data_IF_333607151464
#
_entry.id   IF_333607151464
#
_cell.length_a   1.000
_cell.length_b   1.000
_cell.length_c   1.000
_cell.angle_alpha   90.00
_cell.angle_beta   90.00
_cell.angle_gamma   90.00
#
_symmetry.space_group_name_H-M   'P 1'
#
loop_
_entity.id
_entity.type
_entity.pdbx_description
1 polymer ?
#
# COMPACT_ATOMS: atom_id res chain seq x y z
N UNK A 1 -14.02 12.09 -7.08
CA UNK A 1 -12.86 12.25 -6.45
C UNK A 1 -12.95 10.22 -5.87
N UNK A 2 -11.39 9.63 -5.76
CA UNK A 2 -11.52 8.34 -5.46
C UNK A 2 -12.18 8.23 -3.96
N UNK A 3 -13.21 7.58 -4.31
CA UNK A 3 -13.64 7.52 -2.71
C UNK A 3 -13.73 5.62 -3.24
N UNK A 4 -13.51 4.97 -1.79
CA UNK A 4 -12.76 3.70 -1.62
C UNK A 4 -11.35 3.17 -2.50
N UNK A 5 -10.58 4.02 -2.27
CA UNK A 5 -8.78 3.48 -2.95
C UNK A 5 -8.00 2.98 -1.71
N UNK A 6 -7.55 2.05 -2.25
CA UNK A 6 -6.53 1.70 -1.53
C UNK A 6 -4.95 2.42 -1.44
N UNK A 7 -4.01 3.33 -0.17
CA UNK A 7 -2.93 3.54 -0.09
C UNK A 7 -2.47 3.05 0.55
N UNK A 8 -0.90 3.02 0.13
CA UNK A 8 0.11 2.40 0.99
C UNK A 8 1.74 2.91 0.65
N UNK A 9 2.21 2.80 1.45
CA UNK A 9 4.17 3.40 1.63
C UNK A 9 4.49 1.85 1.34
N UNK A 10 5.38 1.79 0.61
CA UNK A 10 6.32 0.97 0.72
C UNK A 10 8.03 1.03 1.18
N UNK A 11 8.42 0.94 2.55
CA UNK A 11 9.38 1.58 2.80
C UNK A 11 10.40 0.06 2.85
N UNK A 12 12.03 0.39 3.71
CA UNK A 12 12.41 -0.81 3.23
C UNK A 12 12.94 -1.87 4.37
N UNK A 13 12.09 -1.55 5.84
CA UNK A 13 11.65 -2.28 6.62
C UNK A 13 10.48 -2.67 7.62
N UNK A 14 9.37 -1.59 7.11
CA UNK A 14 7.83 -1.52 7.27
C UNK A 14 7.32 -0.92 6.08
N UNK A 15 6.09 -1.64 5.67
CA UNK A 15 5.16 -1.22 4.98
C UNK A 15 3.78 -1.10 5.34
N UNK A 16 3.40 0.01 4.53
CA UNK A 16 1.98 0.45 5.33
C UNK A 16 0.45 0.48 4.41
N UNK A 17 -0.34 0.22 4.56
CA UNK A 17 -1.85 -0.11 3.81
C UNK A 17 -2.78 0.92 5.06
N UNK A 18 -3.53 1.32 4.48
CA UNK A 18 -4.50 1.68 4.93
C UNK A 18 -5.98 1.99 3.34
N UNK A 19 -6.96 2.34 3.93
CA UNK A 19 -8.04 2.48 2.71
C UNK A 19 -8.20 4.16 2.59
N UNK A 20 -8.38 4.72 1.61
CA UNK A 20 -9.21 6.11 1.46
C UNK A 20 -10.69 5.78 1.78
N UNK A 21 -11.35 6.67 2.73
CA UNK A 21 -12.60 6.07 2.56
C UNK A 21 -13.34 7.74 1.72
N UNK A 22 -12.54 8.92 1.24
CA UNK A 22 -12.81 10.14 0.99
C UNK A 22 -11.74 11.32 1.65
N UNK A 23 -12.65 11.74 1.10
CA UNK A 23 -12.41 13.81 1.36
C UNK A 23 -12.97 14.62 2.00
N UNK A 24 -12.81 14.84 3.47
CA UNK A 24 -13.72 15.47 4.07
C UNK A 24 -12.83 16.91 4.73
N UNK A 25 -13.87 17.85 4.26
CA UNK A 25 -13.31 19.50 4.70
C UNK A 25 -11.65 19.62 3.90
N UNK A 26 -11.73 18.81 2.60
CA UNK A 26 -10.56 19.28 2.51
C UNK A 26 -9.46 18.16 2.61
N UNK A 27 -9.69 17.36 3.83
CA UNK A 27 -8.29 16.34 4.23
C UNK A 27 -9.05 14.90 4.17
N UNK A 28 -8.01 13.97 3.76
CA UNK A 28 -8.36 12.60 3.47
C UNK A 28 -8.19 11.88 4.50
N UNK A 29 -9.57 11.37 4.49
CA UNK A 29 -10.04 10.33 5.65
C UNK A 29 -9.88 8.86 5.48
N UNK A 30 -8.75 8.14 6.25
CA UNK A 30 -8.47 6.41 6.18
C UNK A 30 -8.94 5.52 7.33
N UNK A 31 -8.92 4.18 6.87
CA UNK A 31 -9.57 3.61 8.21
C UNK A 31 -8.68 2.37 7.26
N UNK A 32 -8.84 1.20 8.34
CA UNK A 32 -8.01 -0.34 8.18
C UNK A 32 -6.66 0.08 8.41
N UNK A 33 -6.19 0.78 8.65
CA UNK A 33 -4.72 0.86 9.01
C UNK A 33 -4.02 -0.30 9.18
N UNK A 34 -2.99 -0.75 8.67
CA UNK A 34 -1.58 -1.79 9.01
C UNK A 34 -0.39 -1.39 9.00
N UNK A 35 0.09 -1.52 9.58
CA UNK A 35 1.85 -1.72 9.31
C UNK A 35 2.29 -3.35 9.29
N UNK A 36 3.13 -3.62 8.66
CA UNK A 36 3.49 -4.90 7.73
C UNK A 36 4.73 -5.20 7.65
N UNK A 37 5.35 -5.95 8.76
CA UNK A 37 7.06 -6.09 8.70
C UNK A 37 7.49 -6.07 6.81
N UNK A 38 8.29 -5.48 6.46
CA UNK A 38 9.40 -6.22 5.05
C UNK A 38 9.19 -7.68 4.67
N UNK A 39 9.81 -8.24 6.44
CA UNK A 39 10.75 -9.52 6.38
C UNK A 39 9.36 -10.79 6.75
N UNK A 40 8.56 -10.00 6.70
CA UNK A 40 7.12 -11.33 7.02
C UNK A 40 6.69 -11.43 5.44
N UNK A 41 7.02 -10.76 4.37
CA UNK A 41 6.63 -10.86 2.85
C UNK A 41 7.92 -11.67 2.01
N UNK A 42 7.45 -11.99 0.92
CA UNK A 42 8.15 -12.19 -0.18
C UNK A 42 8.48 -11.06 -1.27
N UNK A 43 7.84 -10.06 -1.08
CA UNK A 43 7.34 -9.15 -1.83
C UNK A 43 6.43 -7.56 -1.44
N UNK A 44 6.30 -6.50 -2.30
CA UNK A 44 5.06 -5.53 -1.70
C UNK A 44 3.50 -6.23 -2.09
N UNK A 45 3.64 -6.95 -3.42
CA UNK A 45 2.45 -7.60 -3.86
C UNK A 45 1.67 -8.65 -2.99
N UNK A 46 2.80 -9.47 -2.15
CA UNK A 46 2.30 -10.06 -1.03
C UNK A 46 1.56 -9.58 0.22
N UNK A 47 2.85 -8.13 0.24
CA UNK A 47 1.69 -7.52 1.78
C UNK A 47 0.59 -6.87 1.45
N UNK A 48 0.42 -6.55 0.25
CA UNK A 48 -0.77 -6.06 -0.34
C UNK A 48 -1.99 -6.70 -0.30
N UNK A 49 -2.02 -7.99 -0.95
CA UNK A 49 -2.68 -9.35 -0.64
C UNK A 49 -3.10 -9.66 0.66
N UNK A 50 -2.11 -9.74 1.70
CA UNK A 50 -2.50 -10.06 3.18
C UNK A 50 -3.52 -8.59 3.84
N UNK A 51 -3.19 -7.44 3.08
CA UNK A 51 -3.67 -6.30 4.01
C UNK A 51 -5.56 -6.22 3.55
N UNK A 52 -5.51 -6.78 2.04
CA UNK A 52 -6.54 -7.14 1.15
C UNK A 52 -7.27 -8.14 1.78
N UNK A 53 -6.97 -9.07 1.92
CA UNK A 53 -7.41 -10.44 2.83
C UNK A 53 -8.20 -10.24 4.27
N UNK A 54 -7.80 -9.12 5.15
CA UNK A 54 -8.32 -8.40 6.04
C UNK A 54 -10.57 -7.87 6.06
N UNK A 55 -10.42 -7.34 4.75
CA UNK A 55 -11.91 -6.76 4.20
C UNK A 55 -12.07 -7.46 3.00
N UNK A 56 -12.36 -9.06 3.03
CA UNK A 56 -13.41 -9.75 1.56
C UNK A 56 -14.08 -8.85 0.96
N UNK A 57 -14.85 -8.85 1.72
CA UNK A 57 -16.23 -7.68 1.53
C UNK A 57 -15.91 -6.30 0.49
N UNK A 58 -14.20 -6.10 1.45
CA UNK A 58 -14.38 -4.46 0.31
C UNK A 58 -13.77 -4.09 -0.54
N UNK A 59 -13.99 -3.83 -1.67
CA UNK A 59 -12.91 -3.95 -3.11
C UNK A 59 -12.89 -2.03 -3.52
N UNK A 60 -11.64 -2.08 -4.23
CA UNK A 60 -10.97 -1.02 -4.71
C UNK A 60 -10.59 -1.30 -6.55
N UNK A 61 -10.60 -0.63 -7.41
CA UNK A 61 -10.13 -0.23 -8.55
C UNK A 61 -9.24 0.52 -8.05
N UNK A 62 -9.11 1.24 -7.49
CA UNK A 62 -7.55 2.57 -6.99
C UNK A 62 -6.60 1.92 -6.30
N UNK A 63 -5.19 1.83 -6.68
CA UNK A 63 -4.28 1.80 -5.81
C UNK A 63 -2.98 3.04 -6.02
N UNK A 64 -2.84 3.49 -5.08
CA UNK A 64 -1.71 4.47 -4.77
C UNK A 64 -0.41 3.97 -4.02
N UNK A 65 0.61 3.94 -4.57
CA UNK A 65 1.66 3.53 -3.69
C UNK A 65 2.69 4.51 -3.74
N UNK A 66 2.95 5.07 -2.36
CA UNK A 66 4.77 5.81 -1.87
C UNK A 66 5.69 4.89 -2.10
N UNK A 67 6.64 4.93 -2.51
CA UNK A 67 7.72 3.63 -2.58
C UNK A 67 9.21 4.59 -2.00
N UNK A 68 9.75 4.05 -1.49
CA UNK A 68 10.79 4.76 -0.89
C UNK A 68 12.12 4.12 -1.70
N UNK A 69 11.80 4.35 -3.19
CA UNK A 69 13.10 3.85 -4.15
C UNK A 69 12.35 4.57 -5.90
N UNK A 70 13.65 5.05 -6.28
CA UNK A 70 13.21 5.34 -7.98
C UNK A 70 12.07 4.20 -8.44
N UNK A 71 11.41 5.19 -9.62
CA UNK A 71 9.89 4.29 -9.77
C UNK A 71 10.70 4.38 -11.68
N UNK A 72 10.81 3.47 -12.14
CA UNK A 72 11.66 3.30 -13.33
C UNK A 72 10.64 2.74 -14.41
N UNK A 73 9.14 3.33 -14.61
CA UNK A 73 8.39 2.86 -15.62
C UNK A 73 8.14 1.86 -14.78
N UNK A 74 7.40 1.12 -15.34
CA UNK A 74 6.73 -0.69 -14.72
C UNK A 74 7.11 -1.30 -13.52
N UNK A 75 9.02 -0.85 -13.31
CA UNK A 75 9.57 -1.72 -12.44
C UNK A 75 9.90 -0.57 -10.87
N UNK A 76 9.79 -1.07 -9.99
CA UNK A 76 10.40 -0.57 -8.87
C UNK A 76 11.36 -1.23 -7.88
N UNK A 77 12.40 -0.92 -7.76
CA UNK A 77 13.45 -1.67 -6.93
C UNK A 77 14.01 -0.97 -5.56
N UNK A 78 13.30 -1.35 -4.17
CA UNK A 78 13.60 -1.21 -3.08
C UNK A 78 14.80 -1.83 -2.67
N UNK A 79 15.98 -1.19 -3.49
CA UNK A 79 17.10 -2.09 -2.84
C UNK A 79 17.65 -2.75 -1.35
N UNK A 80 17.13 -1.66 -0.36
CA UNK A 80 17.38 -2.04 0.97
C UNK A 80 16.56 -3.32 1.17
N UNK A 81 15.47 -3.40 1.22
CA UNK A 81 14.08 -4.76 1.42
C UNK A 81 14.79 -5.87 0.39
N UNK A 82 15.15 -5.58 -1.23
CA UNK A 82 15.89 -6.34 -2.30
C UNK A 82 14.18 -7.17 -2.57
N UNK A 83 12.87 -6.29 -2.00
CA UNK A 83 11.93 -6.25 -3.08
C UNK A 83 12.12 -5.54 -4.67
N UNK A 84 11.98 -5.85 -5.58
CA UNK A 84 11.13 -5.76 -7.07
C UNK A 84 10.01 -6.13 -7.19
N UNK A 85 9.31 -5.31 -7.67
CA UNK A 85 8.28 -4.98 -8.21
C UNK A 85 7.63 -4.22 -9.56
#
# INVERSE_FOLDING_TARGET
>A
MAEDAVVGEIGPHICRFAWLDGVENGQPRFSGYAEMLVSSYENALAALRAFLGRSPDRRSDTLCLAVAAPVNGDVVTVTQSGWSM
#
